data_IF_428352485749
#
_entry.id   IF_428352485749
#
_cell.length_a   1.000
_cell.length_b   1.000
_cell.length_c   1.000
_cell.angle_alpha   90.00
_cell.angle_beta   90.00
_cell.angle_gamma   90.00
#
_symmetry.space_group_name_H-M   'P 1'
#
loop_
_entity.id
_entity.type
_entity.pdbx_description
1 polymer ?
#
# COMPACT_ATOMS: atom_id res chain seq x y z
N UNK A 1 2.66 42.48 41.15
CA UNK A 1 4.25 43.09 42.32
C UNK A 1 4.13 42.55 43.60
N UNK A 2 5.17 42.03 43.79
CA UNK A 2 5.59 41.18 45.09
C UNK A 2 5.95 42.18 45.97
N UNK A 3 5.52 42.24 47.15
CA UNK A 3 6.13 42.96 48.49
C UNK A 3 8.01 42.99 48.40
N UNK A 4 8.49 44.07 48.48
CA UNK A 4 10.02 44.66 48.74
C UNK A 4 10.15 44.92 49.98
N UNK A 5 10.20 43.60 51.01
CA UNK A 5 10.12 43.69 52.58
C UNK A 5 11.69 44.36 52.79
N UNK A 6 11.25 45.52 53.27
CA UNK A 6 12.13 46.12 53.84
C UNK A 6 11.81 46.03 55.27
N UNK A 7 12.50 44.98 55.68
CA UNK A 7 12.77 44.60 57.23
C UNK A 7 14.48 44.49 57.60
N UNK A 8 15.26 45.10 57.14
CA UNK A 8 16.99 44.60 57.90
C UNK A 8 17.53 43.47 57.21
N UNK A 9 17.51 42.95 56.36
CA UNK A 9 17.81 41.98 55.44
C UNK A 9 18.80 42.75 54.30
N UNK A 10 20.09 42.44 53.68
CA UNK A 10 20.25 42.45 52.72
C UNK A 10 20.03 42.18 51.46
N UNK A 11 20.29 43.16 50.35
CA UNK A 11 19.33 42.88 48.83
C UNK A 11 20.03 41.74 48.25
N UNK A 12 18.77 40.88 48.26
CA UNK A 12 18.38 39.79 47.58
C UNK A 12 18.49 40.14 45.65
N UNK A 13 20.23 40.84 45.13
CA UNK A 13 20.73 41.55 44.24
C UNK A 13 20.82 40.12 43.17
N UNK A 14 20.29 38.40 43.29
CA UNK A 14 20.13 37.51 42.94
C UNK A 14 18.68 37.32 42.30
N UNK A 15 18.02 37.56 43.51
CA UNK A 15 16.23 37.72 42.93
C UNK A 15 15.76 38.68 42.42
N UNK A 16 16.49 39.56 42.53
CA UNK A 16 15.81 41.41 42.16
C UNK A 16 16.25 41.26 40.42
N UNK A 17 17.41 40.93 40.39
CA UNK A 17 18.28 40.58 38.42
C UNK A 17 17.40 40.02 37.91
N UNK A 18 17.02 38.61 38.92
CA UNK A 18 16.42 38.01 37.41
C UNK A 18 14.58 38.31 37.52
N UNK A 19 14.06 38.61 38.44
CA UNK A 19 12.80 39.52 38.15
C UNK A 19 12.83 40.48 36.83
N UNK A 20 14.12 41.09 36.87
CA UNK A 20 13.95 42.51 35.66
C UNK A 20 14.40 41.92 34.42
N UNK A 21 15.33 40.79 34.67
CA UNK A 21 15.62 40.08 33.22
C UNK A 21 14.43 39.34 32.85
N UNK A 22 13.51 38.79 33.32
CA UNK A 22 12.58 38.06 33.53
C UNK A 22 11.25 39.13 32.67
N UNK A 23 10.87 40.26 32.99
CA UNK A 23 10.36 41.23 32.65
C UNK A 23 11.14 41.82 31.77
N UNK A 24 12.09 42.04 31.60
CA UNK A 24 12.61 42.45 30.08
C UNK A 24 12.33 41.66 28.78
N UNK A 25 12.16 40.18 29.32
CA UNK A 25 12.33 39.27 28.06
C UNK A 25 11.44 38.81 27.67
N UNK A 26 9.84 39.10 28.59
CA UNK A 26 8.79 38.54 28.58
C UNK A 26 7.62 39.05 27.20
N UNK A 27 8.06 39.95 27.22
CA UNK A 27 7.37 40.17 25.51
C UNK A 27 7.86 39.98 24.32
N UNK A 28 9.44 39.90 24.24
CA UNK A 28 10.23 39.40 23.00
C UNK A 28 9.36 37.49 22.77
N UNK A 29 9.85 36.93 24.08
CA UNK A 29 9.70 35.73 24.57
C UNK A 29 7.81 35.20 24.14
N UNK A 30 7.09 36.17 24.47
CA UNK A 30 5.44 35.55 23.76
C UNK A 30 5.47 35.89 22.06
N UNK A 31 6.21 36.96 21.52
CA UNK A 31 6.18 37.17 20.40
C UNK A 31 7.01 35.73 19.76
N UNK A 32 8.04 35.00 20.22
CA UNK A 32 9.04 34.15 19.70
C UNK A 32 7.78 33.09 19.86
N UNK A 33 7.21 32.62 21.02
CA UNK A 33 5.81 31.59 21.04
C UNK A 33 5.25 32.13 19.85
N UNK A 34 4.20 32.68 20.31
CA UNK A 34 3.37 33.14 19.21
C UNK A 34 3.69 32.97 17.67
N UNK A 35 5.14 33.32 17.14
CA UNK A 35 5.41 32.71 15.97
C UNK A 35 5.78 31.45 15.83
N UNK A 36 6.29 30.89 16.66
CA UNK A 36 6.66 29.11 16.64
C UNK A 36 5.28 28.81 16.77
N UNK A 37 4.37 28.77 17.08
CA UNK A 37 2.60 28.22 17.14
C UNK A 37 2.19 28.21 16.14
N UNK A 38 2.63 29.51 14.85
CA UNK A 38 2.03 29.69 13.70
C UNK A 38 3.07 28.95 12.92
N UNK A 39 4.46 28.86 12.83
CA UNK A 39 5.26 28.22 11.87
C UNK A 39 4.45 26.80 11.88
N UNK A 40 4.68 26.26 13.44
CA UNK A 40 4.35 24.73 13.68
C UNK A 40 2.76 24.64 12.86
N UNK A 41 1.54 25.01 13.52
CA UNK A 41 0.54 24.99 12.52
C UNK A 41 0.67 25.03 11.25
N UNK A 42 1.49 25.78 10.45
CA UNK A 42 1.59 25.83 9.31
C UNK A 42 2.63 24.69 8.32
N UNK A 43 3.26 24.30 9.39
CA UNK A 43 4.35 23.16 9.13
C UNK A 43 2.98 22.22 8.55
N UNK A 44 2.11 21.59 10.16
CA UNK A 44 0.76 20.45 9.99
C UNK A 44 0.18 20.80 9.30
N UNK A 45 -0.32 22.03 8.75
CA UNK A 45 -1.34 22.00 7.68
C UNK A 45 -0.90 21.75 6.02
N UNK A 46 0.40 22.34 5.77
CA UNK A 46 1.14 21.69 4.56
C UNK A 46 1.27 20.49 4.74
N UNK A 47 1.39 19.57 5.45
CA UNK A 47 1.62 18.08 5.35
C UNK A 47 0.14 17.81 5.55
N UNK A 48 -0.86 18.15 5.97
CA UNK A 48 -2.30 17.51 5.75
C UNK A 48 -2.67 17.77 4.18
N UNK A 49 -2.24 19.07 3.83
CA UNK A 49 -2.64 19.32 2.35
C UNK A 49 -1.61 18.10 1.54
N UNK A 50 -0.33 18.01 1.77
CA UNK A 50 0.17 16.94 1.24
C UNK A 50 -0.16 15.90 1.17
N UNK A 51 -0.70 15.22 2.28
CA UNK A 51 -1.41 14.07 2.44
C UNK A 51 -2.61 13.55 1.33
N UNK A 52 -3.55 14.74 1.40
CA UNK A 52 -4.85 14.67 0.71
C UNK A 52 -4.37 14.69 -0.41
N UNK A 53 -3.69 15.29 -1.22
CA UNK A 53 -3.12 15.65 -2.69
C UNK A 53 -2.40 14.66 -3.11
N UNK A 54 -1.65 13.78 -2.68
CA UNK A 54 -1.07 12.35 -2.73
C UNK A 54 -2.28 11.25 -2.78
N UNK A 55 -2.91 11.41 -2.06
CA UNK A 55 -4.36 10.22 -1.42
C UNK A 55 -5.08 10.59 -2.99
N UNK A 56 -5.39 11.75 -3.59
CA UNK A 56 -6.31 12.40 -4.56
C UNK A 56 -5.43 11.15 -6.14
N UNK A 57 -4.06 12.15 -5.85
CA UNK A 57 -3.01 11.84 -7.11
C UNK A 57 -2.94 10.04 -7.06
N UNK A 58 -3.10 9.33 -6.10
CA UNK A 58 -3.27 7.57 -6.29
C UNK A 58 -4.51 7.26 -6.78
N UNK A 59 -5.73 7.78 -6.27
CA UNK A 59 -7.00 7.80 -6.76
C UNK A 59 -7.38 7.85 -8.21
N UNK A 60 -6.89 9.19 -8.80
CA UNK A 60 -6.82 9.43 -10.36
C UNK A 60 -5.84 8.25 -10.82
N UNK A 61 -4.85 7.49 -10.64
CA UNK A 61 -3.85 6.69 -10.87
C UNK A 61 -4.71 5.54 -11.26
N UNK A 62 -4.70 5.16 -9.95
CA UNK A 62 -5.91 4.02 -10.33
C UNK A 62 -7.48 3.79 -11.16
N UNK A 63 -7.60 5.05 -11.07
CA UNK A 63 -9.12 5.56 -12.34
C UNK A 63 -8.47 5.22 -13.22
N UNK A 64 -6.93 5.77 -13.55
CA UNK A 64 -6.63 6.13 -15.03
C UNK A 64 -6.52 4.61 -15.96
N UNK A 65 -5.95 3.91 -14.81
CA UNK A 65 -5.97 2.52 -14.96
C UNK A 65 -6.63 1.44 -16.30
N UNK A 66 -6.27 1.19 -17.54
CA UNK A 66 -6.75 0.63 -18.35
C UNK A 66 -7.85 -0.43 -17.73
N UNK A 67 -7.14 -1.15 -16.55
CA UNK A 67 -7.65 -2.42 -16.00
C UNK A 67 -9.23 -2.02 -15.37
N UNK A 68 -9.36 -0.68 -15.14
CA UNK A 68 -10.43 0.33 -14.33
C UNK A 68 -11.30 0.52 -14.90
N UNK A 69 -10.77 1.63 -15.96
CA UNK A 69 -11.85 2.30 -16.78
C UNK A 69 -12.41 1.56 -18.10
N UNK A 70 -11.88 0.19 -18.75
CA UNK A 70 -12.47 -0.66 -19.34
C UNK A 70 -12.50 -2.09 -19.02
N UNK A 71 -12.94 -1.82 -17.57
CA UNK A 71 -13.29 -3.16 -16.68
C UNK A 71 -14.57 -4.05 -17.40
N UNK A 72 -13.91 -5.62 -17.20
CA UNK A 72 -14.87 -6.41 -17.94
C UNK A 72 -15.56 -7.42 -16.58
N UNK A 73 -16.64 -7.41 -16.67
CA UNK A 73 -16.98 -8.50 -15.51
C UNK A 73 -18.10 -9.77 -17.11
N UNK A 74 -17.89 -11.29 -15.71
CA UNK A 74 -18.19 -11.66 -17.05
C UNK A 74 -19.44 -12.71 -15.37
N UNK A 75 -20.53 -12.93 -16.36
CA UNK A 75 -22.00 -13.76 -15.84
C UNK A 75 -21.76 -14.95 -16.17
N UNK A 76 -22.68 -15.91 -15.74
CA UNK A 76 -23.12 -16.85 -15.49
C UNK A 76 -23.64 -17.68 -14.79
N UNK A 77 -24.61 -18.82 -15.37
CA UNK A 77 -25.48 -19.23 -14.43
C UNK A 77 -24.72 -20.04 -13.60
N UNK A 78 -25.59 -20.57 -12.69
CA UNK A 78 -25.12 -21.71 -11.37
C UNK A 78 -24.69 -22.38 -11.55
N UNK A 79 -23.80 -23.58 -11.13
CA UNK A 79 -23.17 -25.19 -11.55
C UNK A 79 -22.58 -24.80 -12.81
N UNK A 80 -22.22 -23.63 -13.67
CA UNK A 80 -22.10 -23.80 -14.92
C UNK A 80 -20.19 -24.94 -15.39
N UNK A 81 -19.74 -25.62 -14.01
CA UNK A 81 -18.88 -26.31 -14.09
C UNK A 81 -17.57 -25.63 -14.72
N UNK A 82 -17.21 -24.32 -14.37
CA UNK A 82 -15.99 -23.60 -14.44
C UNK A 82 -16.30 -21.98 -14.12
N UNK A 83 -15.78 -22.06 -13.79
CA UNK A 83 -15.52 -19.77 -13.55
C UNK A 83 -14.45 -19.38 -14.95
N UNK A 84 -14.99 -18.24 -15.30
CA UNK A 84 -14.25 -16.94 -16.00
C UNK A 84 -13.78 -15.90 -15.74
N UNK A 85 -12.60 -15.37 -16.08
CA UNK A 85 -12.50 -13.94 -15.65
C UNK A 85 -12.28 -13.71 -17.05
N UNK A 86 -12.50 -12.19 -17.26
CA UNK A 86 -12.08 -11.32 -18.29
C UNK A 86 -11.53 -9.87 -18.36
N UNK A 87 -10.09 -10.09 -19.01
CA UNK A 87 -9.25 -8.72 -18.85
C UNK A 87 -9.48 -7.50 -19.50
N UNK A 88 -9.10 -6.48 -18.94
CA UNK A 88 -9.51 -5.12 -19.75
C UNK A 88 -9.18 -5.39 -20.98
N UNK A 89 -10.38 -4.70 -22.02
CA UNK A 89 -10.76 -5.33 -23.44
C UNK A 89 -10.60 -6.80 -24.14
N UNK A 90 -11.16 -7.78 -23.21
CA UNK A 90 -11.88 -8.62 -23.83
C UNK A 90 -13.08 -8.02 -24.28
N UNK A 91 -13.42 -8.65 -25.57
CA UNK A 91 -14.75 -8.12 -26.18
C UNK A 91 -15.90 -8.70 -25.56
N UNK A 92 -16.69 -7.93 -25.64
CA UNK A 92 -18.39 -7.60 -24.94
C UNK A 92 -18.95 -9.07 -25.62
N UNK A 93 -19.65 -9.76 -24.91
CA UNK A 93 -20.64 -10.34 -25.72
C UNK A 93 -20.76 -11.47 -25.27
N UNK A 94 -21.93 -12.64 -25.61
CA UNK A 94 -22.70 -14.04 -25.19
C UNK A 94 -21.63 -15.11 -26.14
N UNK A 95 -21.43 -15.73 -25.37
CA UNK A 95 -20.61 -17.50 -25.55
C UNK A 95 -20.98 -18.28 -25.00
N UNK A 96 -21.57 -19.24 -25.88
CA UNK A 96 -21.89 -20.84 -25.40
C UNK A 96 -20.28 -21.66 -25.15
N UNK A 97 -20.28 -21.86 -24.04
CA UNK A 97 -19.59 -22.70 -23.42
C UNK A 97 -19.89 -23.50 -23.01
N UNK A 98 -19.10 -25.10 -23.49
CA UNK A 98 -19.11 -26.53 -22.85
C UNK A 98 -17.58 -26.92 -22.35
N UNK A 99 -17.83 -27.37 -21.17
CA UNK A 99 -16.50 -28.20 -20.71
C UNK A 99 -17.22 -29.65 -20.71
N UNK A 100 -16.09 -30.29 -22.01
CA UNK A 100 -16.21 -31.32 -22.33
C UNK A 100 -15.15 -32.68 -21.42
N UNK A 101 -14.11 -32.17 -21.25
CA UNK A 101 -13.16 -33.17 -20.24
C UNK A 101 -12.14 -32.11 -19.33
N UNK A 102 -11.88 -32.69 -18.11
CA UNK A 102 -10.73 -32.11 -16.92
C UNK A 102 -9.74 -32.53 -17.72
N UNK A 103 -8.49 -31.79 -17.64
CA UNK A 103 -6.78 -32.73 -17.03
C UNK A 103 -6.35 -32.81 -16.13
N UNK A 104 -6.24 -34.26 -16.24
CA UNK A 104 -5.98 -35.20 -15.26
C UNK A 104 -4.39 -35.44 -15.22
N UNK A 105 -4.43 -35.24 -14.00
CA UNK A 105 -2.17 -35.78 -14.12
C UNK A 105 -2.36 -36.97 -14.08
N UNK A 106 -1.71 -38.16 -14.83
CA UNK A 106 -1.29 -39.67 -14.40
C UNK A 106 -1.06 -39.98 -12.95
N UNK A 107 -1.56 -41.08 -12.23
CA UNK A 107 -0.76 -41.31 -11.43
C UNK A 107 -0.67 -43.32 -11.85
N UNK A 108 -0.02 -43.70 -11.37
CA UNK A 108 0.88 -44.84 -11.02
C UNK A 108 0.72 -45.34 -9.54
N UNK A 109 1.10 -46.76 -9.59
CA UNK A 109 1.45 -47.21 -8.40
C UNK A 109 2.24 -48.74 -8.48
N UNK A 110 2.95 -48.85 -8.11
CA UNK A 110 3.75 -50.60 -8.49
C UNK A 110 2.83 -51.35 -7.67
N UNK A 111 3.41 -52.49 -7.50
CA UNK A 111 2.79 -54.24 -6.81
C UNK A 111 3.17 -53.48 -5.36
N UNK A 112 2.83 -54.28 -4.44
CA UNK A 112 3.36 -53.84 -2.91
C UNK A 112 4.32 -55.02 -2.67
N UNK A 113 5.39 -53.93 -1.92
CA UNK A 113 6.07 -54.59 -0.83
C UNK A 113 6.05 -55.11 0.47
N UNK A 114 7.14 -55.64 0.83
CA UNK A 114 6.39 -56.23 2.58
C UNK A 114 6.31 -55.16 3.61
N UNK A 115 7.76 -53.94 3.09
CA UNK A 115 7.56 -52.62 4.00
C UNK A 115 8.21 -51.36 2.68
N UNK A 116 8.55 -50.65 3.43
CA UNK A 116 9.33 -49.29 2.65
C UNK A 116 10.67 -49.60 2.85
N UNK A 117 11.22 -50.67 3.75
CA UNK A 117 12.80 -50.74 3.61
C UNK A 117 12.86 -51.55 2.85
N UNK A 118 11.80 -52.44 1.93
CA UNK A 118 12.30 -53.39 1.09
C UNK A 118 13.09 -53.35 -0.01
N UNK A 119 14.59 -53.79 -0.09
CA UNK A 119 15.52 -53.76 -0.98
C UNK A 119 14.60 -54.05 -2.08
N UNK A 120 14.45 -52.88 -3.58
CA UNK A 120 14.18 -53.98 -4.65
C UNK A 120 14.90 -53.96 -5.21
N UNK A 121 16.18 -53.29 -5.61
CA UNK A 121 17.00 -53.71 -6.86
C UNK A 121 18.19 -52.39 -7.14
N UNK A 122 19.47 -52.36 -7.93
CA UNK A 122 20.27 -51.72 -7.89
C UNK A 122 20.28 -51.43 -9.50
N UNK A 123 20.64 -50.24 -10.06
CA UNK A 123 20.44 -49.87 -11.84
C UNK A 123 20.05 -48.51 -11.82
N UNK A 124 19.55 -48.32 -12.45
CA UNK A 124 18.91 -47.13 -13.25
C UNK A 124 17.60 -47.07 -13.78
N UNK A 125 16.48 -45.98 -12.95
CA UNK A 125 15.29 -45.55 -14.22
C UNK A 125 15.56 -44.87 -14.42
N UNK A 126 14.62 -44.82 -15.75
CA UNK A 126 14.81 -43.76 -17.01
C UNK A 126 12.77 -43.18 -16.84
N UNK A 127 12.88 -41.77 -16.31
CA UNK A 127 11.50 -41.60 -16.64
C UNK A 127 11.37 -40.48 -17.49
N UNK A 128 10.48 -40.82 -18.43
CA UNK A 128 10.12 -39.75 -19.38
C UNK A 128 8.65 -38.88 -19.06
N UNK A 129 8.73 -37.68 -19.38
CA UNK A 129 7.24 -37.06 -19.51
C UNK A 129 7.47 -35.73 -20.45
N UNK A 130 6.76 -35.76 -20.89
CA UNK A 130 6.56 -34.44 -22.04
C UNK A 130 7.85 -35.02 -22.68
N UNK A 131 8.61 -33.22 -23.27
CA UNK A 131 10.10 -33.99 -23.33
C UNK A 131 11.00 -33.76 -22.79
N UNK A 132 10.60 -33.89 -21.34
CA UNK A 132 11.83 -34.45 -20.32
C UNK A 132 12.31 -35.79 -20.22
N UNK A 133 13.69 -36.00 -19.89
CA UNK A 133 14.04 -37.01 -19.28
C UNK A 133 14.49 -37.22 -17.90
N UNK A 134 14.38 -37.90 -17.47
CA UNK A 134 15.04 -37.57 -15.95
C UNK A 134 15.77 -39.67 -15.64
N UNK A 135 17.03 -39.26 -15.28
CA UNK A 135 17.54 -40.06 -15.58
C UNK A 135 17.87 -40.75 -13.18
N UNK A 136 17.41 -41.36 -12.77
CA UNK A 136 17.73 -41.99 -11.66
C UNK A 136 18.76 -42.87 -11.60
N UNK A 137 19.83 -42.89 -10.65
CA UNK A 137 20.54 -43.66 -10.64
C UNK A 137 20.25 -44.53 -8.94
N UNK A 138 20.04 -45.78 -8.80
CA UNK A 138 19.62 -46.82 -8.01
C UNK A 138 21.12 -47.35 -7.14
N UNK A 139 21.42 -47.55 -6.20
CA UNK A 139 23.08 -47.93 -6.08
C UNK A 139 22.36 -48.57 -4.84
N UNK A 140 23.78 -49.23 -3.85
CA UNK A 140 23.08 -50.08 -2.85
C UNK A 140 23.35 -49.05 -1.29
N UNK A 141 23.19 -47.91 -1.83
CA UNK A 141 23.10 -46.64 -0.81
C UNK A 141 21.57 -46.05 -0.58
N UNK A 142 21.12 -46.56 -2.01
CA UNK A 142 19.36 -46.16 -2.18
C UNK A 142 18.75 -46.79 -2.83
N UNK A 143 18.67 -48.24 -2.57
CA UNK A 143 17.91 -49.20 -3.32
C UNK A 143 16.48 -49.88 -2.69
N UNK A 144 16.33 -49.25 -1.30
CA UNK A 144 14.79 -50.06 -0.82
C UNK A 144 13.57 -48.87 -1.30
N UNK A 145 12.79 -49.13 -0.96
CA UNK A 145 11.40 -49.08 -1.86
C UNK A 145 11.54 -46.95 -1.51
N UNK A 146 11.68 -46.87 -0.13
CA UNK A 146 12.16 -45.41 0.34
C UNK A 146 13.37 -44.45 -0.38
N UNK A 147 14.60 -45.30 -0.23
CA UNK A 147 15.44 -45.14 -1.26
C UNK A 147 15.66 -44.57 -2.39
N UNK A 148 14.67 -45.05 -3.53
CA UNK A 148 13.90 -44.67 -4.67
C UNK A 148 12.85 -43.76 -4.65
N UNK A 149 11.91 -43.86 -4.04
CA UNK A 149 11.47 -42.15 -3.58
C UNK A 149 12.05 -41.40 -3.74
N UNK A 150 13.18 -40.56 -2.71
CA UNK A 150 13.84 -39.98 -2.39
C UNK A 150 14.83 -39.89 -3.67
N UNK A 151 15.84 -40.91 -4.32
CA UNK A 151 16.08 -40.44 -5.10
C UNK A 151 15.43 -39.62 -6.63
N UNK A 152 14.46 -40.39 -7.09
CA UNK A 152 12.98 -39.88 -7.84
C UNK A 152 12.82 -38.47 -7.36
N UNK A 153 12.63 -38.26 -5.75
CA UNK A 153 12.15 -36.64 -6.18
C UNK A 153 13.19 -35.69 -5.64
N UNK A 154 14.25 -36.31 -5.42
CA UNK A 154 15.66 -35.54 -5.55
C UNK A 154 15.99 -35.35 -7.00
N UNK A 155 16.44 -35.94 -7.89
CA UNK A 155 16.43 -35.57 -9.12
C UNK A 155 15.24 -34.89 -10.03
N UNK A 156 13.89 -35.07 -9.50
CA UNK A 156 13.03 -34.61 -10.31
C UNK A 156 12.85 -32.97 -9.59
N UNK A 157 13.29 -32.55 -8.52
CA UNK A 157 13.76 -31.15 -8.06
C UNK A 157 12.17 -30.18 -7.77
N UNK A 158 11.57 -31.06 -7.59
CA UNK A 158 9.82 -30.56 -7.34
C UNK A 158 9.18 -30.43 -8.68
N UNK A 159 9.56 -30.77 -9.86
CA UNK A 159 9.35 -30.57 -11.21
C UNK A 159 9.15 -31.91 -12.13
N UNK A 160 7.60 -31.48 -12.69
CA UNK A 160 7.35 -32.68 -13.53
C UNK A 160 6.19 -33.94 -12.91
N UNK A 161 7.40 -34.42 -11.79
CA UNK A 161 6.64 -35.90 -11.07
C UNK A 161 7.43 -35.55 -9.42
N UNK A 162 6.53 -36.68 -9.01
CA UNK A 162 6.51 -36.51 -7.46
C UNK A 162 6.23 -38.16 -7.33
N UNK A 163 7.26 -38.86 -6.21
CA UNK A 163 7.21 -40.07 -5.99
C UNK A 163 7.10 -39.97 -4.55
N UNK A 164 5.56 -41.04 -3.81
CA UNK A 164 5.44 -41.49 -2.55
C UNK A 164 4.97 -42.39 -2.24
N UNK A 165 5.29 -42.95 -0.91
CA UNK A 165 4.79 -44.13 -0.39
C UNK A 165 3.64 -44.65 0.29
N UNK A 166 2.57 -45.50 -0.64
CA UNK A 166 1.55 -45.53 0.23
C UNK A 166 1.12 -47.23 0.55
N UNK A 167 1.15 -47.24 2.29
CA UNK A 167 1.18 -48.70 2.89
C UNK A 167 0.00 -49.03 2.66
N UNK A 168 -0.67 -50.19 2.23
CA UNK A 168 -1.82 -50.75 2.47
C UNK A 168 -1.50 -52.06 3.49
N UNK A 169 -2.68 -52.93 3.15
CA UNK A 169 -2.90 -54.20 3.81
C UNK A 169 -2.01 -55.62 3.36
N UNK A 170 -1.77 -54.68 2.04
CA UNK A 170 -1.05 -55.52 1.19
C UNK A 170 0.55 -55.40 1.05
N UNK A 171 1.08 -54.31 1.56
CA UNK A 171 2.27 -53.84 1.68
C UNK A 171 2.67 -52.27 1.23
N UNK A 172 3.60 -51.99 1.02
CA UNK A 172 3.86 -50.54 0.54
C UNK A 172 4.10 -50.28 -0.52
N UNK A 173 3.43 -49.52 -1.44
CA UNK A 173 3.22 -48.99 -2.70
C UNK A 173 3.99 -48.06 -3.24
N UNK A 174 5.35 -47.99 -4.33
CA UNK A 174 5.27 -46.43 -5.16
C UNK A 174 4.74 -45.96 -5.43
N UNK A 175 4.07 -44.51 -5.34
CA UNK A 175 2.94 -44.21 -5.98
C UNK A 175 3.73 -43.16 -6.85
N UNK A 176 3.56 -42.95 -7.98
CA UNK A 176 4.60 -42.26 -8.61
C UNK A 176 3.27 -41.11 -9.27
N UNK A 177 3.25 -39.27 -9.54
CA UNK A 177 2.31 -38.47 -9.64
C UNK A 177 3.03 -37.93 -10.58
N UNK A 178 2.11 -37.55 -11.82
CA UNK A 178 2.53 -36.30 -12.66
C UNK A 178 2.09 -35.33 -11.89
N UNK A 179 3.06 -33.87 -11.81
CA UNK A 179 2.44 -32.89 -11.46
C UNK A 179 1.95 -32.02 -11.97
N UNK A 180 1.69 -32.28 -13.34
CA UNK A 180 1.38 -31.17 -14.84
C UNK A 180 0.22 -32.79 -15.18
N UNK A 181 -0.91 -31.77 -15.17
CA UNK A 181 -2.16 -32.60 -16.51
C UNK A 181 -1.69 -32.85 -17.81
N UNK A 182 -3.25 -33.21 -18.76
CA UNK A 182 -2.50 -33.25 -19.99
C UNK A 182 -1.94 -34.54 -20.54
N UNK A 183 -1.70 -35.33 -21.70
CA UNK A 183 -1.39 -36.09 -22.51
C UNK A 183 -0.05 -36.32 -22.59
N UNK A 184 -0.23 -35.18 -23.19
CA UNK A 184 1.71 -34.90 -23.10
C UNK A 184 2.27 -35.40 -21.85
N UNK A 185 1.84 -34.80 -20.53
CA UNK A 185 2.75 -35.22 -19.32
C UNK A 185 2.56 -36.80 -18.72
N UNK A 186 1.67 -37.49 -19.49
CA UNK A 186 1.72 -38.49 -19.53
C UNK A 186 3.70 -39.62 -19.02
N UNK A 187 3.63 -40.12 -17.71
CA UNK A 187 4.98 -40.96 -17.46
C UNK A 187 5.00 -42.08 -18.52
N UNK A 188 6.52 -42.30 -19.19
CA UNK A 188 6.92 -43.97 -19.47
C UNK A 188 8.46 -44.07 -18.22
N UNK A 189 8.32 -45.21 -17.63
CA UNK A 189 9.32 -45.26 -16.61
C UNK A 189 9.50 -46.94 -16.93
N UNK A 190 11.00 -46.78 -17.21
CA UNK A 190 11.89 -48.04 -18.03
C UNK A 190 12.90 -48.20 -17.04
N UNK A 191 13.38 -49.35 -16.79
CA UNK A 191 14.55 -49.62 -15.87
C UNK A 191 15.25 -50.37 -16.49
N UNK A 192 16.98 -49.92 -16.01
CA UNK A 192 17.48 -51.39 -16.33
C UNK A 192 18.51 -51.56 -15.05
N UNK A 193 18.47 -52.95 -14.97
CA UNK A 193 18.52 -53.50 -13.82
C UNK A 193 20.41 -54.10 -13.83
N UNK A 194 20.96 -53.79 -12.56
CA UNK A 194 22.01 -54.26 -12.30
C UNK A 194 21.83 -55.46 -11.54
N UNK A 195 21.16 -55.42 -10.00
CA UNK A 195 20.63 -56.85 -9.33
C UNK A 195 19.52 -56.15 -8.77
N UNK A 196 18.98 -57.29 -8.07
CA UNK A 196 17.03 -57.22 -8.13
C UNK A 196 16.34 -56.82 -8.91
N UNK A 197 14.76 -56.98 -9.10
CA UNK A 197 14.12 -56.11 -9.98
C UNK A 197 13.53 -54.74 -10.05
N UNK A 198 14.26 -53.67 -10.33
CA UNK A 198 13.31 -52.52 -10.41
C UNK A 198 12.77 -52.31 -11.93
N UNK A 199 12.40 -53.50 -13.13
CA UNK A 199 11.31 -53.61 -13.84
C UNK A 199 10.16 -53.89 -13.02
N UNK A 200 9.70 -54.20 -11.93
CA UNK A 200 8.67 -54.01 -11.24
C UNK A 200 8.48 -52.59 -11.00
N UNK A 201 8.92 -51.63 -11.62
CA UNK A 201 8.68 -50.21 -11.28
C UNK A 201 8.22 -49.87 -12.46
N UNK A 202 8.55 -50.41 -13.96
CA UNK A 202 8.56 -50.22 -14.97
C UNK A 202 6.85 -49.90 -15.56
N UNK A 203 6.66 -48.87 -16.44
CA UNK A 203 5.21 -48.66 -17.26
C UNK A 203 5.23 -47.81 -18.36
N UNK A 204 4.73 -48.07 -19.37
CA UNK A 204 5.03 -47.28 -20.78
C UNK A 204 5.38 -48.83 -22.03
N UNK A 205 5.22 -48.20 -23.22
CA UNK A 205 5.66 -48.75 -24.43
C UNK A 205 6.86 -49.33 -24.89
N UNK A 206 7.26 -51.16 -24.23
CA UNK A 206 8.19 -51.71 -24.10
C UNK A 206 9.11 -51.75 -23.43
N UNK A 207 8.22 -51.78 -21.96
CA UNK A 207 8.36 -52.72 -20.55
C UNK A 207 7.47 -53.12 -20.39
N UNK A 208 7.79 -54.65 -20.19
CA UNK A 208 6.76 -55.46 -19.16
C UNK A 208 6.17 -54.91 -17.70
N UNK A 209 5.34 -53.95 -18.33
CA UNK A 209 4.54 -53.06 -17.01
C UNK A 209 4.12 -54.28 -15.85
N UNK A 210 4.76 -53.26 -14.52
CA UNK A 210 4.91 -53.76 -13.75
C UNK A 210 3.63 -52.54 -12.57
N UNK A 211 3.89 -51.53 -12.98
CA UNK A 211 2.99 -50.41 -12.28
C UNK A 211 1.94 -50.49 -12.91
N UNK A 212 1.13 -50.36 -12.50
CA UNK A 212 -0.99 -50.40 -12.14
C UNK A 212 -1.22 -48.94 -12.61
N UNK A 213 -1.94 -48.41 -13.24
CA UNK A 213 -2.12 -46.52 -13.68
C UNK A 213 -3.80 -46.62 -12.74
N UNK A 214 -3.24 -45.90 -11.56
CA UNK A 214 -4.14 -45.58 -10.97
C UNK A 214 -5.34 -44.18 -12.05
N UNK A 215 -4.89 -43.43 -12.15
CA UNK A 215 -5.59 -42.17 -12.87
C UNK A 215 -4.84 -41.78 -14.42
N UNK A 216 -5.20 -41.37 -15.74
CA UNK A 216 -4.93 -41.66 -16.68
C UNK A 216 -4.67 -40.35 -16.85
N UNK A 217 -3.72 -40.11 -17.57
CA UNK A 217 -3.38 -38.60 -17.49
C UNK A 217 -4.83 -38.10 -19.33
N UNK A 218 -5.13 -36.96 -18.68
CA UNK A 218 -5.87 -36.47 -19.90
C UNK A 218 -6.00 -35.22 -20.11
N UNK A 219 -6.25 -34.52 -21.58
CA UNK A 219 -6.25 -33.04 -21.48
C UNK A 219 -7.59 -32.17 -21.42
N UNK A 220 -7.73 -31.59 -20.48
CA UNK A 220 -9.18 -30.17 -20.54
C UNK A 220 -9.51 -30.28 -21.79
N UNK A 221 -10.91 -30.23 -22.47
CA UNK A 221 -11.27 -29.94 -23.36
C UNK A 221 -12.48 -28.72 -23.14
N UNK A 222 -12.61 -27.71 -24.11
CA UNK A 222 -13.46 -26.79 -23.78
C UNK A 222 -14.01 -26.49 -25.25
N UNK A 223 -15.43 -26.05 -25.34
CA UNK A 223 -15.92 -25.66 -26.34
C UNK A 223 -16.53 -24.29 -26.53
N UNK A 224 -16.34 -23.21 -27.25
CA UNK A 224 -16.78 -22.08 -27.19
C UNK A 224 -17.56 -21.71 -27.97
N UNK A 225 -18.81 -21.57 -28.57
CA UNK A 225 -19.27 -21.54 -29.58
C UNK A 225 -18.97 -22.63 -30.68
N UNK A 226 -19.27 -24.18 -30.35
CA UNK A 226 -18.57 -25.08 -31.33
C UNK A 226 -17.33 -25.26 -31.55
N UNK A 227 -16.27 -23.99 -31.18
CA UNK A 227 -14.70 -24.14 -31.66
C UNK A 227 -13.86 -24.92 -30.35
N UNK A 228 -13.39 -26.00 -30.43
CA UNK A 228 -12.78 -27.02 -29.80
C UNK A 228 -11.13 -26.21 -29.45
N UNK A 229 -10.84 -26.31 -27.83
CA UNK A 229 -9.42 -26.46 -27.27
C UNK A 229 -9.30 -27.09 -26.52
N UNK A 230 -7.76 -27.85 -26.62
CA UNK A 230 -7.31 -28.49 -25.67
C UNK A 230 -6.32 -27.87 -24.57
N UNK A 231 -6.19 -28.35 -23.04
CA UNK A 231 -5.21 -27.52 -22.72
C UNK A 231 -4.78 -28.37 -21.46
N UNK A 232 -3.47 -28.83 -21.51
CA UNK A 232 -2.84 -29.39 -20.44
C UNK A 232 -3.59 -29.28 -18.86
N UNK A 233 -3.65 -27.93 -18.83
CA UNK A 233 -4.12 -27.50 -17.91
C UNK A 233 -6.09 -27.12 -17.50
N UNK A 234 -6.26 -27.44 -16.25
CA UNK A 234 -7.92 -26.88 -15.88
C UNK A 234 -7.59 -25.46 -16.10
N UNK A 235 -6.55 -24.60 -15.95
CA UNK A 235 -7.08 -23.44 -16.48
C UNK A 235 -6.59 -22.66 -17.92
N UNK A 236 -7.61 -22.72 -18.38
CA UNK A 236 -7.63 -22.49 -19.81
C UNK A 236 -7.53 -20.98 -20.54
N UNK A 237 -6.51 -20.67 -20.81
CA UNK A 237 -6.51 -19.02 -21.46
C UNK A 237 -6.20 -19.12 -23.30
N UNK A 238 -6.17 -17.97 -23.66
CA UNK A 238 -6.07 -17.80 -24.91
C UNK A 238 -7.48 -18.27 -25.78
N UNK A 239 -8.67 -19.31 -25.15
CA UNK A 239 -9.52 -19.58 -26.05
C UNK A 239 -10.58 -18.10 -27.09
N UNK A 240 -10.58 -17.36 -25.74
CA UNK A 240 -11.15 -15.69 -26.13
C UNK A 240 -10.19 -14.76 -25.64
N UNK A 241 -10.25 -14.03 -26.55
CA UNK A 241 -9.40 -13.20 -26.47
C UNK A 241 -9.39 -12.24 -24.96
N UNK A 242 -8.38 -12.52 -24.38
CA UNK A 242 -8.72 -11.76 -22.83
C UNK A 242 -9.21 -12.46 -21.75
N UNK A 243 -9.43 -13.58 -21.97
CA UNK A 243 -10.12 -14.28 -21.13
C UNK A 243 -9.32 -15.69 -20.27
N UNK A 244 -9.86 -15.80 -19.59
CA UNK A 244 -9.24 -17.10 -18.71
C UNK A 244 -10.18 -17.56 -18.18
N UNK A 245 -10.36 -19.50 -18.74
CA UNK A 245 -11.30 -20.28 -18.08
C UNK A 245 -10.63 -21.11 -16.60
N UNK A 246 -11.22 -21.03 -15.70
CA UNK A 246 -10.84 -22.24 -14.86
C UNK A 246 -11.96 -23.42 -14.63
N UNK A 247 -11.64 -24.55 -15.20
CA UNK A 247 -12.88 -25.48 -14.97
C UNK A 247 -12.38 -26.67 -13.97
N UNK A 248 -14.33 -27.07 -13.43
CA UNK A 248 -14.22 -27.53 -12.29
C UNK A 248 -14.72 -28.81 -12.78
N UNK A 249 -15.78 -29.09 -13.32
CA UNK A 249 -16.34 -30.17 -13.61
C UNK A 249 -16.79 -30.25 -15.24
N UNK A 250 -16.77 -31.68 -15.34
CA UNK A 250 -17.40 -31.34 -16.93
C UNK A 250 -18.44 -32.50 -17.17
N UNK A 251 -19.09 -31.83 -18.07
CA UNK A 251 -20.53 -32.54 -18.05
C UNK A 251 -20.78 -32.10 -20.51
N UNK A 252 -20.27 -33.32 -20.68
CA UNK A 252 -20.28 -33.23 -21.85
C UNK A 252 -21.87 -33.16 -22.87
N UNK A 253 -22.14 -32.55 -23.38
CA UNK A 253 -23.38 -32.02 -24.17
C UNK A 253 -24.30 -30.61 -23.06
N UNK A 254 -23.89 -30.53 -22.48
CA UNK A 254 -24.11 -29.10 -21.83
C UNK A 254 -23.29 -28.10 -21.82
N UNK A 255 -23.83 -27.02 -22.41
CA UNK A 255 -23.79 -25.72 -22.48
C UNK A 255 -24.29 -24.85 -21.78
N UNK A 256 -23.50 -23.83 -21.25
CA UNK A 256 -23.21 -22.78 -20.17
C UNK A 256 -23.52 -21.42 -20.91
N UNK A 257 -24.70 -20.64 -21.06
CA UNK A 257 -24.34 -19.09 -21.74
C UNK A 257 -23.37 -18.43 -20.39
N UNK A 258 -22.07 -17.90 -21.14
CA UNK A 258 -21.47 -16.89 -20.68
C UNK A 258 -21.07 -15.53 -21.35
N UNK A 259 -21.83 -14.66 -20.26
CA UNK A 259 -21.79 -13.28 -20.88
C UNK A 259 -20.84 -12.25 -20.45
N UNK A 260 -20.11 -11.83 -21.14
CA UNK A 260 -19.31 -10.53 -21.12
C UNK A 260 -19.54 -9.25 -20.89
N UNK A 261 -19.88 -8.44 -19.60
CA UNK A 261 -20.20 -7.10 -19.81
C UNK A 261 -19.53 -5.97 -19.73
N UNK A 262 -19.31 -4.75 -19.80
CA UNK A 262 -18.75 -3.75 -18.86
C UNK A 262 -19.32 -4.07 -17.62
N UNK A 263 -17.94 -4.08 -16.65
CA UNK A 263 -18.22 -4.01 -15.28
C UNK A 263 -18.42 -2.76 -14.62
N UNK A 264 -19.53 -2.19 -14.81
CA UNK A 264 -20.04 -0.89 -14.46
C UNK A 264 -20.29 -0.61 -12.74
N UNK A 265 -19.76 -1.79 -12.50
CA UNK A 265 -19.82 -1.63 -10.63
C UNK A 265 -18.45 -1.45 -10.40
N UNK A 266 -17.45 -2.10 -11.49
CA UNK A 266 -15.90 -1.79 -10.49
C UNK A 266 -15.59 -0.46 -10.97
N UNK A 267 -16.15 0.04 -12.35
CA UNK A 267 -16.04 1.53 -12.78
C UNK A 267 -16.40 2.60 -11.41
N UNK A 268 -17.72 2.55 -11.23
CA UNK A 268 -18.66 3.02 -10.02
C UNK A 268 -17.81 3.33 -8.80
N UNK A 269 -17.14 1.85 -8.21
CA UNK A 269 -16.57 2.19 -7.03
C UNK A 269 -15.24 3.00 -7.63
N UNK A 270 -14.27 2.72 -8.47
CA UNK A 270 -13.51 4.06 -9.09
C UNK A 270 -13.45 5.44 -8.85
N UNK A 271 -14.69 5.57 -9.57
CA UNK A 271 -15.00 6.71 -9.43
C UNK A 271 -15.49 7.60 -8.20
N UNK A 272 -16.22 6.94 -7.16
CA UNK A 272 -16.62 7.05 -6.13
C UNK A 272 -15.55 6.90 -4.79
N UNK A 273 -14.17 6.00 -5.30
CA UNK A 273 -13.18 6.52 -4.38
C UNK A 273 -12.34 7.77 -4.86
N UNK A 274 -12.61 7.88 -6.25
CA UNK A 274 -12.08 9.77 -6.42
C UNK A 274 -12.99 10.89 -6.22
N UNK A 275 -13.75 10.89 -6.50
CA UNK A 275 -14.90 11.74 -6.00
C UNK A 275 -14.87 11.88 -4.24
N UNK A 276 -14.50 10.43 -3.71
CA UNK A 276 -14.25 10.96 -2.26
C UNK A 276 -12.73 11.57 -1.76
N UNK A 277 -12.01 11.33 -2.90
CA UNK A 277 -10.54 12.30 -2.58
C UNK A 277 -10.57 13.15 -2.64
N UNK A 278 -11.03 13.51 -3.72
CA UNK A 278 -11.35 15.20 -4.03
C UNK A 278 -12.19 15.87 -3.14
N UNK A 279 -13.12 15.19 -2.31
CA UNK A 279 -13.82 15.77 -1.56
C UNK A 279 -13.06 16.19 -0.32
N UNK A 280 -12.11 15.23 0.63
CA UNK A 280 -11.27 15.09 1.27
C UNK A 280 -10.23 16.36 0.92
N UNK A 281 -10.03 16.72 -0.24
CA UNK A 281 -9.39 17.59 -0.40
C UNK A 281 -9.55 19.16 -0.31
N UNK A 282 -11.09 19.15 -0.67
CA UNK A 282 -11.80 20.29 -0.55
C UNK A 282 -12.23 20.43 0.95
N UNK A 283 -12.17 19.94 1.30
CA UNK A 283 -12.40 19.73 3.09
C UNK A 283 -10.53 20.15 3.66
N UNK A 284 -9.85 19.57 3.36
CA UNK A 284 -8.43 19.68 3.73
C UNK A 284 -7.81 21.34 3.45
N UNK A 285 -8.63 22.03 2.61
CA UNK A 285 -8.16 23.14 2.20
C UNK A 285 -8.90 23.82 2.72
N UNK A 286 -10.61 23.73 2.80
CA UNK A 286 -11.27 24.41 3.96
C UNK A 286 -11.00 24.60 5.27
N UNK A 287 -10.28 23.54 6.20
CA UNK A 287 -10.14 23.26 7.52
C UNK A 287 -8.83 24.06 7.84
N UNK A 288 -7.73 24.36 6.34
CA UNK A 288 -6.65 24.48 6.64
C UNK A 288 -6.31 26.49 6.16
N UNK A 289 -7.83 26.61 5.53
CA UNK A 289 -7.48 27.91 5.25
C UNK A 289 -9.13 29.11 5.72
N UNK A 290 -10.01 28.17 5.80
CA UNK A 290 -10.90 28.97 7.00
C UNK A 290 -10.84 29.92 7.95
N UNK A 291 -11.72 30.90 7.95
CA UNK A 291 -12.01 31.96 8.90
C UNK A 291 -13.25 31.37 10.03
N UNK A 292 -13.08 31.06 11.17
CA UNK A 292 -13.90 30.97 12.16
C UNK A 292 -14.79 32.40 12.54
N UNK A 293 -15.69 32.31 12.19
CA UNK A 293 -16.82 33.52 12.46
C UNK A 293 -16.91 34.12 14.30
N UNK A 294 -17.05 33.00 14.58
CA UNK A 294 -17.73 32.43 16.45
C UNK A 294 -16.51 32.61 17.16
N UNK A 295 -15.32 32.30 16.84
CA UNK A 295 -14.52 31.96 17.75
C UNK A 295 -13.17 33.43 17.03
N UNK A 296 -13.44 34.09 15.75
CA UNK A 296 -12.44 34.65 15.40
C UNK A 296 -11.19 34.51 14.97
N UNK A 297 -10.92 33.17 15.21
CA UNK A 297 -9.73 32.29 15.21
C UNK A 297 -9.46 31.84 13.23
N UNK A 298 -8.48 32.27 12.69
CA UNK A 298 -7.94 32.34 11.21
C UNK A 298 -7.46 30.72 11.42
N UNK A 299 -7.69 29.95 10.10
CA UNK A 299 -6.77 28.62 10.58
C UNK A 299 -5.63 29.21 9.84
N UNK A 300 -4.40 27.95 9.96
CA UNK A 300 -2.99 28.15 9.59
C UNK A 300 -2.35 28.78 8.33
N UNK A 301 -2.85 28.33 7.13
CA UNK A 301 -3.00 28.58 5.87
C UNK A 301 -4.28 29.87 5.43
N UNK A 302 -5.05 30.70 6.12
CA UNK A 302 -5.78 31.71 5.85
C UNK A 302 -5.09 32.86 5.12
N UNK A 303 -5.71 33.33 3.94
CA UNK A 303 -4.34 33.60 2.70
C UNK A 303 -3.55 33.13 2.09
N UNK A 304 -3.37 32.17 2.36
CA UNK A 304 -2.23 31.20 1.53
C UNK A 304 -2.34 31.93 -0.04
N UNK A 305 -2.02 32.14 -1.06
CA UNK A 305 -2.00 32.32 -2.30
C UNK A 305 -2.02 31.00 -2.82
N UNK A 306 -1.11 29.92 -2.86
CA UNK A 306 -0.68 28.73 -3.23
C UNK A 306 -1.91 27.85 -3.27
N UNK A 307 -2.29 27.87 -1.85
CA UNK A 307 -3.54 26.90 -1.28
C UNK A 307 -4.75 27.38 -2.05
N UNK A 308 -5.23 28.82 -2.05
CA UNK A 308 -6.20 29.27 -3.18
C UNK A 308 -5.98 29.22 -4.06
N UNK A 309 -4.88 29.48 -5.13
CA UNK A 309 -4.56 29.18 -6.96
C UNK A 309 -4.86 27.68 -6.91
N UNK A 310 -4.22 26.69 -6.27
CA UNK A 310 -4.36 25.46 -6.57
C UNK A 310 -6.31 24.83 -6.07
N UNK A 311 -6.72 25.63 -4.84
CA UNK A 311 -8.32 25.68 -5.56
C UNK A 311 -9.20 25.76 -6.26
N UNK A 312 -8.51 27.05 -6.76
CA UNK A 312 -9.07 27.81 -8.11
C UNK A 312 -9.14 26.66 -9.12
N UNK A 313 -8.27 26.18 -9.89
CA UNK A 313 -7.52 25.37 -10.50
C UNK A 313 -8.49 24.00 -10.62
N UNK A 314 -8.55 23.61 -9.57
CA UNK A 314 -8.91 22.23 -9.34
C UNK A 314 -10.34 22.34 -9.55
N UNK A 315 -11.08 23.42 -9.15
CA UNK A 315 -12.45 23.89 -9.34
C UNK A 315 -12.94 23.96 -11.18
N UNK A 316 -11.38 25.03 -11.38
CA UNK A 316 -12.26 25.10 -12.42
C UNK A 316 -12.37 23.98 -13.50
N UNK A 317 -11.17 22.91 -13.57
CA UNK A 317 -11.11 21.86 -13.97
C UNK A 317 -12.49 20.99 -13.58
N UNK A 318 -13.03 20.91 -12.72
CA UNK A 318 -13.86 20.36 -12.21
C UNK A 318 -15.33 21.03 -13.42
N UNK A 319 -15.57 22.33 -13.17
CA UNK A 319 -16.61 22.71 -13.93
C UNK A 319 -16.58 23.07 -15.02
N UNK A 320 -15.12 23.29 -16.03
CA UNK A 320 -15.44 23.04 -17.12
C UNK A 320 -16.38 21.63 -17.89
N UNK A 321 -16.13 20.82 -16.86
CA UNK A 321 -16.54 19.37 -17.08
C UNK A 321 -18.10 18.94 -16.54
N UNK A 322 -18.81 20.19 -16.05
CA UNK A 322 -19.54 19.94 -15.33
C UNK A 322 -21.17 18.98 -15.72
N UNK A 323 -20.84 19.33 -17.25
CA UNK A 323 -22.26 18.63 -18.58
C UNK A 323 -21.86 16.58 -18.19
N UNK A 324 -20.47 16.84 -18.81
CA UNK A 324 -20.01 15.44 -18.75
C UNK A 324 -20.05 14.72 -17.27
N UNK A 325 -19.74 15.49 -16.63
CA UNK A 325 -20.06 14.92 -15.33
C UNK A 325 -21.51 14.21 -14.87
N UNK A 326 -22.60 15.17 -15.25
CA UNK A 326 -23.78 15.37 -14.91
C UNK A 326 -24.55 13.99 -15.85
N UNK A 327 -23.95 14.07 -16.79
CA UNK A 327 -24.22 13.03 -17.92
C UNK A 327 -23.99 11.22 -17.26
N UNK A 328 -23.18 11.64 -16.51
CA UNK A 328 -22.77 10.34 -15.43
C UNK A 328 -23.18 10.22 -14.16
N UNK A 329 -24.52 10.96 -14.19
CA UNK A 329 -24.80 11.16 -12.47
C UNK A 329 -24.40 11.44 -11.62
N UNK A 330 -23.19 12.38 -12.06
CA UNK A 330 -22.60 12.87 -10.70
C UNK A 330 -22.74 14.66 -10.73
N UNK A 331 -23.40 14.80 -9.83
CA UNK A 331 -23.62 15.95 -8.78
C UNK A 331 -23.10 16.79 -7.96
N UNK A 332 -22.91 18.37 -8.81
CA UNK A 332 -21.65 19.11 -8.13
C UNK A 332 -22.70 20.04 -6.80
N UNK A 333 -22.17 20.09 -6.09
CA UNK A 333 -22.64 20.87 -4.58
C UNK A 333 -22.08 22.52 -5.33
N UNK A 334 -22.54 23.35 -4.82
CA UNK A 334 -21.91 24.83 -4.57
C UNK A 334 -20.83 25.29 -4.19
N UNK A 335 -19.96 24.06 -3.36
CA UNK A 335 -18.94 23.93 -2.80
C UNK A 335 -17.56 23.50 -3.77
N UNK A 336 -18.71 22.75 -4.57
CA UNK A 336 -17.50 22.31 -5.99
C UNK A 336 -17.30 20.47 -5.60
N UNK A 337 -18.18 20.09 -4.65
CA UNK A 337 -18.25 18.96 -3.94
C UNK A 337 -18.96 18.28 -4.78
N UNK A 338 -18.49 16.53 -5.00
CA UNK A 338 -19.33 15.70 -5.74
C UNK A 338 -19.99 14.88 -5.31
N UNK A 339 -20.94 14.48 -5.58
CA UNK A 339 -22.13 13.25 -4.98
C UNK A 339 -22.96 12.37 -6.41
N UNK A 340 -22.54 11.17 -6.11
CA UNK A 340 -22.95 10.11 -7.09
C UNK A 340 -23.94 9.11 -6.78
N UNK A 341 -24.87 8.72 -7.31
CA UNK A 341 -25.36 7.25 -6.96
C UNK A 341 -25.55 6.29 -8.22
N UNK A 342 -25.28 5.11 -7.66
CA UNK A 342 -24.57 4.00 -8.48
C UNK A 342 -25.54 3.68 -9.23
N UNK A 343 -27.24 4.02 -8.91
CA UNK A 343 -28.34 3.84 -9.94
C UNK A 343 -28.07 4.76 -11.08
N UNK A 344 -27.72 6.03 -10.96
CA UNK A 344 -27.88 7.13 -12.27
C UNK A 344 -26.06 6.44 -12.83
N UNK A 345 -25.65 6.44 -12.07
CA UNK A 345 -24.53 6.16 -12.87
C UNK A 345 -24.14 5.01 -13.65
N UNK A 346 -24.64 3.68 -13.29
CA UNK A 346 -25.13 2.62 -14.36
C UNK A 346 -25.90 2.83 -15.29
N UNK A 347 -26.83 3.45 -14.74
CA UNK A 347 -28.20 4.19 -16.35
C UNK A 347 -26.79 4.55 -17.24
N UNK A 348 -26.58 6.25 -16.77
CA UNK A 348 -25.70 6.74 -17.83
C UNK A 348 -24.54 6.13 -18.41
N UNK A 349 -24.02 4.77 -17.72
CA UNK A 349 -22.86 3.83 -18.50
C UNK A 349 -23.44 2.96 -19.46
N UNK A 350 -24.53 1.84 -19.50
CA UNK A 350 -25.77 1.93 -20.24
C UNK A 350 -25.91 2.45 -21.34
N UNK A 351 -26.19 3.51 -21.33
CA UNK A 351 -26.21 4.71 -22.67
C UNK A 351 -25.26 5.15 -23.12
N UNK A 352 -24.10 5.33 -22.68
CA UNK A 352 -22.91 5.59 -23.27
C UNK A 352 -21.75 5.41 -22.25
N UNK A 353 -20.88 4.30 -22.25
CA UNK A 353 -19.62 3.85 -21.99
C UNK A 353 -18.41 4.36 -22.31
N UNK A 354 -18.54 5.77 -23.72
CA UNK A 354 -17.12 5.79 -23.64
C UNK A 354 -17.37 7.70 -22.67
N UNK A 355 -18.53 7.88 -22.11
CA UNK A 355 -18.56 9.13 -21.52
C UNK A 355 -17.97 9.14 -20.08
N UNK A 356 -17.12 7.85 -19.73
CA UNK A 356 -16.24 7.49 -18.55
C UNK A 356 -15.48 7.96 -18.80
N UNK A 357 -14.50 7.49 -20.17
CA UNK A 357 -12.86 7.64 -20.79
C UNK A 357 -13.05 8.82 -21.29
N UNK A 358 -13.87 9.60 -21.59
CA UNK A 358 -13.97 11.22 -22.29
C UNK A 358 -13.49 12.03 -20.89
N UNK A 359 -13.58 11.85 -19.70
CA UNK A 359 -13.55 12.53 -18.24
C UNK A 359 -12.51 12.16 -17.49
N UNK A 360 -12.77 10.82 -17.63
CA UNK A 360 -12.04 9.95 -16.37
C UNK A 360 -10.46 9.22 -16.92
N UNK A 361 -10.62 9.27 -18.45
CA UNK A 361 -9.40 8.92 -18.86
C UNK A 361 -8.10 9.06 -19.08
N UNK A 362 -7.30 8.23 -19.69
CA UNK A 362 -5.90 8.86 -19.42
C UNK A 362 -5.37 9.43 -20.64
N UNK A 363 -5.99 10.32 -21.37
CA UNK A 363 -5.97 10.80 -22.47
C UNK A 363 -5.36 12.38 -22.18
N UNK A 364 -4.73 12.93 -22.74
CA UNK A 364 -3.89 14.22 -22.57
C UNK A 364 -5.07 15.85 -22.24
N UNK A 365 -5.94 15.79 -22.66
CA UNK A 365 -7.13 16.49 -22.81
C UNK A 365 -8.27 16.38 -21.68
N UNK A 366 -8.09 15.01 -20.38
CA UNK A 366 -9.44 14.94 -19.71
C UNK A 366 -9.03 15.67 -18.76
N UNK A 367 -10.39 15.61 -17.66
CA UNK A 367 -10.45 16.43 -16.61
C UNK A 367 -9.23 15.48 -15.67
N UNK A 368 -9.37 14.28 -15.68
CA UNK A 368 -8.41 13.82 -14.45
C UNK A 368 -6.96 14.65 -15.11
N UNK A 369 -6.55 14.15 -16.17
CA UNK A 369 -5.22 14.74 -16.94
C UNK A 369 -4.62 16.13 -16.45
N UNK A 370 -5.56 17.18 -16.06
CA UNK A 370 -5.51 18.74 -15.53
C UNK A 370 -4.74 18.38 -14.59
N UNK A 371 -6.04 17.58 -13.28
CA UNK A 371 -6.00 17.16 -12.56
C UNK A 371 -4.47 16.63 -11.81
N UNK A 372 -4.13 15.82 -12.58
CA UNK A 372 -2.51 15.03 -12.07
C UNK A 372 -1.16 16.01 -12.70
N UNK A 373 -1.76 17.05 -13.37
CA UNK A 373 -0.71 17.91 -14.01
C UNK A 373 -0.51 18.85 -12.95
N UNK A 374 -1.61 19.47 -12.13
CA UNK A 374 -1.81 20.06 -11.16
C UNK A 374 -1.35 19.86 -9.68
N UNK A 375 -1.67 18.52 -9.43
CA UNK A 375 -1.25 17.84 -8.24
C UNK A 375 0.67 17.30 -8.91
N UNK A 376 0.54 17.08 -9.38
CA UNK A 376 2.28 16.86 -9.98
C UNK A 376 3.11 17.74 -9.56
N UNK A 377 2.75 18.93 -10.10
CA UNK A 377 3.56 20.47 -9.70
C UNK A 377 3.47 20.09 -8.39
N UNK A 378 2.59 20.42 -7.40
CA UNK A 378 2.71 20.70 -6.07
C UNK A 378 3.11 19.23 -5.11
N UNK A 379 3.48 17.91 -5.51
CA UNK A 379 3.22 16.69 -4.81
C UNK A 379 4.80 16.53 -5.01
N UNK A 380 5.34 16.23 -6.20
CA UNK A 380 6.76 15.96 -6.79
C UNK A 380 7.83 16.45 -5.96
N UNK A 381 9.03 15.83 -5.98
CA UNK A 381 9.81 15.97 -5.16
C UNK A 381 10.87 17.56 -6.00
N UNK A 382 11.15 18.57 -4.89
CA UNK A 382 11.24 19.76 -5.44
C UNK A 382 10.07 20.78 -5.79
N UNK A 383 8.99 20.18 -5.99
CA UNK A 383 7.89 20.72 -6.38
C UNK A 383 7.75 22.01 -5.18
N UNK A 384 6.23 22.58 -5.24
CA UNK A 384 5.98 24.03 -4.53
C UNK A 384 5.53 23.23 -3.22
N UNK A 385 5.22 22.17 -2.46
CA UNK A 385 4.86 22.22 -1.36
C UNK A 385 6.32 21.41 -0.70
N UNK A 386 7.07 20.87 -1.28
CA UNK A 386 8.54 21.07 -0.97
C UNK A 386 9.18 22.14 -0.19
N UNK A 387 9.44 23.21 -1.52
CA UNK A 387 9.73 24.70 -1.42
C UNK A 387 9.10 25.31 -0.62
N UNK A 388 7.48 24.89 -0.23
CA UNK A 388 7.09 25.83 1.44
C UNK A 388 7.70 25.04 2.46
N UNK A 389 7.83 23.41 2.72
CA UNK A 389 8.18 23.12 3.68
C UNK A 389 9.41 23.41 3.90
N UNK A 390 10.42 23.35 3.29
CA UNK A 390 11.65 24.18 3.05
C UNK A 390 12.23 25.57 3.54
N UNK A 391 10.79 26.80 3.16
CA UNK A 391 11.11 27.84 3.72
C UNK A 391 10.29 27.68 4.90
N UNK A 392 9.06 27.51 5.69
CA UNK A 392 8.75 26.91 6.84
C UNK A 392 10.39 26.52 8.07
N UNK A 393 10.45 25.03 7.54
CA UNK A 393 11.60 25.28 8.13
C UNK A 393 13.23 25.99 8.65
N UNK A 394 13.49 26.64 7.02
CA UNK A 394 14.29 27.82 7.45
C UNK A 394 13.80 28.92 8.62
N UNK A 395 12.86 29.15 8.89
CA UNK A 395 12.13 30.09 9.24
C UNK A 395 12.38 29.71 10.87
N UNK A 396 11.82 28.22 10.94
CA UNK A 396 11.89 27.89 12.87
C UNK A 396 13.70 27.83 13.10
N UNK A 397 14.48 27.53 12.37
CA UNK A 397 16.01 27.81 12.47
C UNK A 397 16.15 29.29 12.92
N UNK A 398 15.81 29.82 11.99
CA UNK A 398 15.41 31.63 12.30
C UNK A 398 15.23 31.72 13.83
N UNK A 399 14.06 31.37 13.88
CA UNK A 399 13.46 31.61 15.32
C UNK A 399 14.26 31.00 16.49
N UNK A 400 14.78 29.92 16.12
CA UNK A 400 15.96 29.25 17.48
C UNK A 400 16.65 30.00 17.23
N UNK A 401 17.80 30.66 16.30
CA UNK A 401 18.98 31.17 16.40
C UNK A 401 18.56 33.22 17.20
N UNK A 402 17.14 33.35 16.79
CA UNK A 402 16.71 34.64 17.49
C UNK A 402 16.60 34.46 19.19
N UNK A 403 16.34 33.22 19.58
CA UNK A 403 16.44 32.71 20.68
C UNK A 403 17.35 32.51 21.27
N UNK A 404 18.26 31.48 21.44
CA UNK A 404 19.56 31.52 21.38
C UNK A 404 20.19 32.92 21.57
N UNK A 405 20.10 33.75 20.83
CA UNK A 405 20.70 35.46 20.46
C UNK A 405 20.37 36.32 22.01
N UNK A 406 19.07 35.66 22.00
CA UNK A 406 17.91 36.33 23.52
C UNK A 406 18.41 36.36 24.70
N UNK A 407 18.34 34.80 24.35
CA UNK A 407 18.88 34.17 26.11
C UNK A 407 20.62 34.63 26.26
N UNK A 408 21.38 34.59 25.25
CA UNK A 408 22.91 35.06 25.39
C UNK A 408 22.70 36.57 26.13
N UNK A 409 21.85 37.26 25.17
CA UNK A 409 21.73 38.56 25.97
C UNK A 409 21.00 39.06 27.31
N UNK A 410 20.64 38.39 27.70
CA UNK A 410 19.16 38.78 28.97
C UNK A 410 20.35 37.67 29.77
N UNK A 411 21.60 36.78 29.70
CA UNK A 411 22.53 36.47 30.95
C UNK A 411 23.71 37.52 30.78
N UNK A 412 23.46 38.22 29.91
CA UNK A 412 24.51 39.16 29.82
C UNK A 412 23.88 40.70 31.00
N UNK A 413 22.25 40.74 30.19
CA UNK A 413 21.88 41.83 31.41
C UNK A 413 21.46 41.68 32.90
N UNK A 414 21.25 40.00 33.08
CA UNK A 414 21.66 39.13 34.63
C UNK A 414 22.58 39.93 35.06
N UNK A 415 24.00 39.25 34.97
CA UNK A 415 25.11 39.63 35.34
C UNK A 415 25.31 40.89 35.25
N UNK A 416 25.16 41.87 34.58
CA UNK A 416 25.20 43.78 35.00
C UNK A 416 24.36 43.73 36.01
N UNK A 417 22.90 43.70 36.08
CA UNK A 417 22.07 43.82 37.18
C UNK A 417 22.48 43.21 38.77
N UNK A 418 22.98 42.09 38.66
CA UNK A 418 23.64 41.39 39.87
C UNK A 418 24.75 42.10 40.39
N UNK A 419 25.77 42.84 39.39
CA UNK A 419 27.04 43.85 40.01
C UNK A 419 26.57 44.76 40.28
N UNK A 420 25.08 45.44 39.96
CA UNK A 420 24.66 46.67 39.49
C UNK A 420 23.97 46.86 41.42
N UNK A 421 23.79 45.87 41.67
CA UNK A 421 22.27 45.35 42.76
C UNK A 421 23.62 45.01 44.02
N UNK A 422 24.49 44.27 43.75
CA UNK A 422 25.59 44.28 44.23
C UNK A 422 26.73 45.24 45.10
N UNK A 423 26.64 46.03 44.07
CA UNK A 423 27.36 47.49 44.45
C UNK A 423 26.63 48.66 45.07
N UNK A 424 25.16 48.65 44.68
CA UNK A 424 24.21 49.38 45.76
C UNK A 424 24.27 48.86 47.16
N UNK A 425 24.15 47.48 47.18
CA UNK A 425 24.25 46.95 48.87
C UNK A 425 25.35 47.16 49.50
N UNK A 426 26.55 47.04 48.39
CA UNK A 426 28.07 47.22 49.24
C UNK A 426 27.55 49.18 49.88
N UNK A 427 27.63 49.80 48.96
CA UNK A 427 27.08 51.02 49.37
C UNK A 427 26.26 51.27 50.25
N UNK A 428 25.02 50.67 49.83
CA UNK A 428 24.02 51.15 51.36
C UNK A 428 24.30 50.36 52.54
N UNK A 429 25.34 49.61 52.63
CA UNK A 429 26.40 48.76 54.03
C UNK A 429 27.44 50.22 54.57
N UNK A 430 27.73 50.91 54.16
CA UNK A 430 28.80 52.02 54.10
C UNK A 430 27.89 53.21 54.23
N UNK A 431 27.18 53.56 53.87
CA UNK A 431 26.19 54.94 54.73
C UNK A 431 25.23 54.54 55.85
N UNK A 432 24.81 52.94 55.87
CA UNK A 432 24.54 52.79 57.35
C UNK A 432 25.58 52.54 58.45
N UNK A 433 26.82 52.18 58.11
CA UNK A 433 27.80 52.47 59.13
C UNK A 433 28.64 53.86 59.30
N UNK A 434 28.23 54.74 58.28
CA UNK A 434 28.54 55.95 58.88
C UNK A 434 27.37 56.85 58.94
N UNK A 435 26.01 56.30 58.53
CA UNK A 435 25.19 56.99 59.59
C UNK A 435 25.31 56.26 61.51
N UNK A 436 25.66 55.08 61.68
CA UNK A 436 25.45 54.85 62.59
C UNK A 436 26.93 55.29 63.56
N UNK A 437 27.89 55.81 62.86
CA UNK A 437 28.88 56.41 62.94
C UNK A 437 28.55 57.55 63.57
N UNK A 438 28.19 58.52 62.71
CA UNK A 438 27.33 60.04 62.73
C UNK A 438 26.39 59.87 64.20
N UNK A 439 25.38 58.97 64.34
CA UNK A 439 24.73 58.62 65.21
C UNK A 439 25.35 58.62 66.61
N UNK A 440 26.22 57.92 67.12
CA UNK A 440 27.29 57.74 67.76
C UNK A 440 28.15 58.55 68.32
N UNK A 441 28.37 59.88 67.31
CA UNK A 441 29.61 60.57 67.34
C UNK A 441 28.43 61.66 68.23
N UNK A 442 27.24 61.88 67.45
CA UNK A 442 26.28 63.36 67.71
C UNK A 442 25.82 62.71 69.87
N UNK A 443 25.40 61.37 69.45
CA UNK A 443 25.41 60.75 71.38
C UNK A 443 26.21 60.92 72.12
N UNK A 444 27.72 61.01 71.93
CA UNK A 444 28.75 61.21 72.44
C UNK A 444 28.75 62.50 72.69
N UNK A 445 28.49 63.90 71.71
CA UNK A 445 28.62 64.98 71.74
C UNK A 445 27.35 65.82 73.00
N UNK A 446 26.31 65.01 73.02
CA UNK A 446 24.89 65.04 73.55
C UNK A 446 25.11 64.81 75.21
N UNK A 447 26.20 64.01 75.41
CA UNK A 447 25.95 63.60 77.08
C UNK A 447 27.29 64.04 77.31
N UNK A 448 27.62 65.31 76.78
CA UNK A 448 28.61 66.25 77.54
C UNK A 448 28.16 68.05 77.95
N UNK A 449 27.13 68.27 77.52
CA UNK A 449 26.20 69.02 78.57
C UNK A 449 25.35 68.32 79.07
#
# INVERSE_FOLDING_TARGET
MTTIGTTGGTIDATSMASQLVAAERAPTDTRYAATQTKITAQVSAVATLRSAFSALTSAITSLTSKTTTDARAVSMGTGAGFTATASSGAATGNYSVEVVSLAAAQKLSSSGFATRDTVVGTGSLTIKYGSTRLDVSISSSNNTLAGIRDAINAAAGGKGVAASIVTGEDGAHLVMTSLDGGTNNAMTISANNDSGDLSALSYGDGAPGSMTQLVAASDAQVKVDGIVKKSASNTVTGMVDGVTFNLATASVGTTTQMTITNDTAAQFTAVKNFADKYNAVLQSIASTTSYNSSTQVAAALNGDSMVRGTSRQLRDLVSANVVDLGAMGITLSKDGSMTLSQADFSAAMAKDASALTKVFGSGTDTMVSGMSTVLKGLTTSGGLLDSRSDSLSAQTRKLDAQKQALDTRMAAAEARYKAQFTALDTLMTQLQSTSDFLTQQLAKSSSND
#
